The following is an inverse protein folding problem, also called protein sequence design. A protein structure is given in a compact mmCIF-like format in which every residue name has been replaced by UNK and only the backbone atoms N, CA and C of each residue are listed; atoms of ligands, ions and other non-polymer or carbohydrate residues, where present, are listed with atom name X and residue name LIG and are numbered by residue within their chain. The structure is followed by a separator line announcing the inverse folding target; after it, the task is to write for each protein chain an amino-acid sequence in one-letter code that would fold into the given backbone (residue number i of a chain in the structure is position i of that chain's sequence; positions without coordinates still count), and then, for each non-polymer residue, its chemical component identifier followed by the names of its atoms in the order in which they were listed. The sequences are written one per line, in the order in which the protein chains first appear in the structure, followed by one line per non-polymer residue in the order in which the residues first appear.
data_IF_040798796605
#
_entry.id   IF_040798796605
#
_cell.length_a   1.000
_cell.length_b   1.000
_cell.length_c   1.000
_cell.angle_alpha   90.00
_cell.angle_beta   90.00
_cell.angle_gamma   90.00
#
_symmetry.space_group_name_H-M   'P 1'
#
loop_
_entity.id
_entity.type
_entity.pdbx_description
1 polymer ?
#
# COMPACT_ATOMS: atom_id res chain seq x y z
N UNK A 1 33.30 4.93 -44.35
CA UNK A 1 32.72 4.03 -44.14
C UNK A 1 32.08 4.05 -42.82
N UNK A 2 30.81 4.14 -42.44
CA UNK A 2 30.13 4.61 -41.04
C UNK A 2 30.28 3.14 -40.36
N UNK A 3 30.96 2.38 -39.94
CA UNK A 3 30.54 1.72 -38.71
C UNK A 3 29.11 1.46 -37.75
N UNK A 4 28.16 0.98 -38.28
CA UNK A 4 27.04 1.51 -37.59
C UNK A 4 26.61 -0.19 -36.19
N UNK A 5 26.98 0.81 -35.37
CA UNK A 5 26.90 -0.34 -34.14
C UNK A 5 25.11 -0.27 -33.53
N UNK A 6 24.71 -0.55 -33.87
CA UNK A 6 23.02 -1.52 -34.05
C UNK A 6 23.28 -2.40 -32.76
N UNK A 7 23.00 -1.83 -31.60
CA UNK A 7 22.82 -1.92 -30.41
C UNK A 7 21.59 -2.96 -30.27
N UNK A 8 21.52 -4.28 -29.65
CA UNK A 8 20.78 -5.02 -30.16
C UNK A 8 19.60 -4.68 -29.03
N UNK A 9 18.14 -4.17 -29.51
CA UNK A 9 17.24 -4.06 -28.65
C UNK A 9 16.95 -5.75 -27.88
N UNK A 10 17.02 -5.81 -26.68
CA UNK A 10 16.98 -6.44 -25.71
C UNK A 10 15.68 -6.32 -25.23
N UNK A 11 14.87 -7.88 -25.96
CA UNK A 11 13.51 -7.69 -26.13
C UNK A 11 13.13 -8.85 -24.52
N UNK A 12 12.97 -7.43 -23.76
CA UNK A 12 12.38 -7.85 -22.39
C UNK A 12 11.54 -9.22 -21.91
N UNK A 13 11.84 -9.96 -21.47
CA UNK A 13 10.75 -11.42 -21.20
C UNK A 13 10.09 -10.96 -20.39
N UNK A 14 8.34 -10.62 -21.07
CA UNK A 14 6.97 -10.28 -20.93
C UNK A 14 6.30 -11.57 -20.42
N UNK A 15 6.78 -11.46 -18.78
CA UNK A 15 6.19 -12.76 -18.03
C UNK A 15 4.25 -12.38 -18.05
N UNK A 16 3.39 -12.78 -18.06
CA UNK A 16 2.19 -12.57 -17.79
C UNK A 16 2.36 -13.41 -16.31
N UNK A 17 1.77 -12.19 -15.17
CA UNK A 17 1.77 -12.58 -13.99
C UNK A 17 0.29 -12.43 -13.64
N UNK A 18 -0.19 -14.04 -13.34
CA UNK A 18 -1.77 -14.02 -12.09
C UNK A 18 -1.21 -13.77 -10.98
N UNK A 19 -1.15 -11.99 -10.82
CA UNK A 19 -0.62 -11.75 -9.00
C UNK A 19 -0.75 -10.08 -9.46
N UNK A 20 -1.13 -9.17 -10.48
CA UNK A 20 -0.97 -7.64 -9.93
C UNK A 20 -2.15 -7.39 -9.65
N UNK A 21 -2.17 -6.66 -8.39
CA UNK A 21 -3.34 -5.70 -8.49
C UNK A 21 -3.65 -4.64 -9.29
N UNK A 22 -3.29 -4.52 -10.35
CA UNK A 22 -3.45 -3.58 -11.37
C UNK A 22 -4.04 -3.65 -12.55
N UNK A 23 -4.78 -2.47 -13.15
CA UNK A 23 -5.78 -3.03 -13.80
C UNK A 23 -5.22 -1.80 -15.08
N UNK A 24 -5.25 -1.80 -16.10
CA UNK A 24 -4.97 -1.09 -17.30
C UNK A 24 -5.47 0.37 -17.23
N UNK A 25 -5.62 1.40 -17.41
CA UNK A 25 -6.61 2.60 -17.13
C UNK A 25 -7.49 2.18 -18.87
N UNK A 26 -8.31 2.64 -18.93
CA UNK A 26 -8.98 2.45 -20.32
C UNK A 26 -9.42 3.79 -20.85
N UNK A 27 -9.01 4.67 -20.00
CA UNK A 27 -9.25 6.03 -20.92
C UNK A 27 -7.98 6.03 -21.56
N UNK A 28 -6.47 5.74 -21.05
CA UNK A 28 -5.58 5.94 -21.59
C UNK A 28 -5.08 4.53 -22.78
N UNK A 29 -5.64 3.68 -23.33
CA UNK A 29 -6.45 2.77 -24.56
C UNK A 29 -7.23 3.67 -25.16
N UNK A 30 -7.89 4.30 -24.93
CA UNK A 30 -8.81 4.86 -25.75
C UNK A 30 -8.35 6.08 -25.91
N UNK A 31 -7.30 6.73 -25.41
CA UNK A 31 -7.13 7.73 -26.12
C UNK A 31 -5.73 8.29 -26.89
N UNK A 32 -4.94 6.82 -26.63
CA UNK A 32 -3.69 6.27 -27.23
C UNK A 32 -3.64 5.97 -27.97
N UNK A 33 -4.01 4.26 -27.75
CA UNK A 33 -3.54 3.46 -28.68
C UNK A 33 -2.46 2.51 -27.82
N UNK A 34 -2.02 2.91 -26.68
CA UNK A 34 -0.69 2.81 -26.09
C UNK A 34 0.41 2.34 -27.56
N UNK A 35 0.17 3.39 -28.48
CA UNK A 35 1.24 3.27 -29.87
C UNK A 35 2.28 3.84 -29.40
N UNK A 36 2.40 4.89 -28.74
CA UNK A 36 3.88 5.90 -28.49
C UNK A 36 4.86 5.10 -27.22
N UNK A 37 6.14 5.09 -27.18
CA UNK A 37 7.10 4.00 -26.45
C UNK A 37 7.24 5.01 -25.48
N UNK A 38 5.88 5.60 -24.77
CA UNK A 38 6.23 6.13 -23.38
C UNK A 38 4.73 6.36 -22.76
N UNK A 39 3.86 5.76 -23.34
CA UNK A 39 2.25 5.53 -23.61
C UNK A 39 1.92 4.28 -22.51
N UNK A 40 1.18 4.17 -21.94
CA UNK A 40 0.49 3.60 -21.12
C UNK A 40 1.75 2.24 -20.04
N UNK A 41 2.77 2.92 -19.97
CA UNK A 41 3.95 2.80 -18.50
C UNK A 41 2.83 3.65 -17.42
N UNK A 42 3.19 2.25 -15.83
CA UNK A 42 3.05 2.67 -15.24
C UNK A 42 4.25 2.57 -13.74
N UNK A 43 3.95 2.99 -13.05
CA UNK A 43 4.66 2.13 -11.83
C UNK A 43 4.39 1.27 -11.23
N UNK A 44 5.48 -0.32 -10.80
CA UNK A 44 5.54 -1.31 -10.46
C UNK A 44 5.04 -1.17 -8.96
N UNK A 45 3.94 -1.40 -8.27
CA UNK A 45 4.00 -0.97 -6.54
C UNK A 45 4.38 -2.35 -5.50
N UNK A 46 5.33 -1.75 -4.51
CA UNK A 46 6.42 -2.12 -3.83
C UNK A 46 7.44 -2.83 -4.41
N UNK A 47 7.84 -2.13 -5.93
CA UNK A 47 9.23 -2.65 -6.38
C UNK A 47 9.90 -1.64 -7.31
N UNK A 48 11.04 -0.13 -6.97
CA UNK A 48 11.49 -0.04 -7.64
C UNK A 48 11.88 -0.04 -9.37
N UNK A 49 12.93 -1.57 -9.02
CA UNK A 49 13.06 -1.98 -10.05
C UNK A 49 11.74 -2.58 -11.17
N UNK A 50 11.21 -2.38 -11.11
CA UNK A 50 9.99 -2.70 -11.90
C UNK A 50 9.03 -1.63 -12.53
N UNK A 51 8.55 -1.54 -13.72
CA UNK A 51 7.23 -1.21 -13.94
C UNK A 51 6.30 -1.60 -14.84
N UNK A 52 4.87 -1.66 -15.13
CA UNK A 52 3.59 -2.20 -15.56
C UNK A 52 3.58 -1.53 -16.99
N UNK A 53 3.68 -2.44 -18.14
CA UNK A 53 3.14 -2.06 -19.70
C UNK A 53 2.02 -2.52 -19.93
N UNK A 54 0.79 -1.60 -20.56
CA UNK A 54 -0.06 -2.91 -20.39
C UNK A 54 -0.08 -3.02 -22.33
N UNK A 55 0.10 -3.94 -22.49
CA UNK A 55 -0.71 -4.23 -24.24
C UNK A 55 -2.07 -4.62 -23.92
N UNK A 56 -2.33 -3.57 -25.03
CA UNK A 56 -3.82 -3.92 -25.68
C UNK A 56 -4.07 -4.79 -26.08
N UNK A 57 -5.49 -5.56 -25.77
CA UNK A 57 -6.20 -7.10 -26.24
C UNK A 57 -6.73 -6.44 -27.31
N UNK A 58 -7.53 -7.35 -28.34
CA UNK A 58 -8.17 -7.05 -29.32
C UNK A 58 -9.95 -6.56 -29.27
N UNK A 59 -10.27 -6.61 -27.75
CA UNK A 59 -11.39 -6.43 -27.32
C UNK A 59 -11.18 -4.52 -26.93
N UNK A 60 -10.21 -3.93 -26.95
CA UNK A 60 -9.90 -2.95 -26.42
C UNK A 60 -9.47 -2.52 -24.94
N UNK A 61 -9.24 -4.00 -24.12
CA UNK A 61 -9.11 -4.00 -22.96
C UNK A 61 -7.32 -3.92 -23.07
N UNK A 62 -6.97 -3.67 -21.61
CA UNK A 62 -5.64 -3.73 -21.11
C UNK A 62 -5.32 -4.69 -20.51
N UNK A 63 -3.83 -5.72 -20.63
CA UNK A 63 -3.85 -6.90 -19.80
C UNK A 63 -2.26 -5.92 -19.35
N UNK A 64 -2.18 -5.87 -18.11
CA UNK A 64 -0.54 -5.53 -17.40
C UNK A 64 0.54 -6.69 -17.53
N UNK A 65 1.34 -6.21 -17.72
CA UNK A 65 2.68 -6.99 -18.11
C UNK A 65 3.94 -6.45 -17.09
N UNK A 66 4.91 -6.94 -16.55
CA UNK A 66 5.85 -6.49 -16.16
C UNK A 66 6.89 -6.16 -16.55
N UNK A 67 7.88 -5.09 -16.57
CA UNK A 67 8.65 -4.51 -16.91
C UNK A 67 9.74 -4.60 -16.07
N UNK A 68 11.17 -5.00 -16.12
CA UNK A 68 12.12 -4.91 -15.31
C UNK A 68 13.14 -4.17 -15.58
N UNK A 69 13.67 -3.20 -14.77
CA UNK A 69 14.52 -2.38 -14.78
C UNK A 69 15.75 -2.55 -15.26
N UNK A 70 16.73 -2.56 -16.08
CA UNK A 70 18.28 -2.89 -15.56
C UNK A 70 18.82 -2.80 -14.16
N UNK A 71 20.01 -4.10 -14.06
CA UNK A 71 20.56 -3.84 -12.91
C UNK A 71 21.09 -2.59 -12.13
N UNK A 72 20.85 -1.80 -11.21
CA UNK A 72 21.14 -1.01 -10.23
C UNK A 72 19.78 0.20 -10.98
N UNK A 73 19.05 0.33 -11.85
CA UNK A 73 17.82 1.51 -12.51
C UNK A 73 16.77 1.64 -11.83
N UNK A 74 15.99 2.64 -11.45
CA UNK A 74 14.49 2.15 -10.95
C UNK A 74 13.66 2.84 -11.70
N UNK A 75 12.51 2.83 -11.53
CA UNK A 75 11.36 2.88 -12.80
C UNK A 75 11.28 5.16 -12.46
N UNK A 76 11.15 5.76 -13.42
CA UNK A 76 11.01 7.03 -13.13
C UNK A 76 9.54 7.26 -14.00
N UNK A 77 8.67 7.53 -13.40
CA UNK A 77 7.20 7.91 -13.59
C UNK A 77 7.33 9.29 -14.71
N UNK A 78 7.84 10.15 -14.11
CA UNK A 78 8.06 11.88 -14.83
C UNK A 78 8.59 11.51 -16.31
N UNK A 79 9.58 10.68 -16.14
CA UNK A 79 10.10 10.20 -17.78
C UNK A 79 9.47 9.09 -18.32
N UNK A 80 8.90 7.92 -17.91
CA UNK A 80 8.17 6.59 -18.44
C UNK A 80 9.53 5.84 -18.92
N UNK A 81 10.80 5.76 -17.80
CA UNK A 81 11.81 5.28 -18.10
C UNK A 81 12.84 4.48 -16.86
N UNK A 82 13.49 3.62 -17.19
CA UNK A 82 14.25 3.47 -15.98
C UNK A 82 15.85 4.29 -15.92
N UNK A 83 15.80 5.09 -14.85
CA UNK A 83 16.98 6.30 -13.90
C UNK A 83 17.29 5.57 -13.55
N UNK A 84 18.29 6.24 -12.93
CA UNK A 84 19.30 6.47 -11.50
C UNK A 84 18.52 6.51 -10.33
N UNK A 85 18.70 5.45 -9.43
CA UNK A 85 17.76 6.00 -8.05
C UNK A 85 17.60 7.25 -7.48
N UNK A 86 18.86 8.05 -7.70
CA UNK A 86 18.49 9.53 -7.24
C UNK A 86 17.55 10.38 -7.91
N UNK A 87 17.23 10.26 -9.20
CA UNK A 87 16.40 10.50 -10.62
C UNK A 87 15.07 10.27 -10.39
N UNK A 88 14.94 9.02 -9.58
CA UNK A 88 13.65 7.58 -9.63
C UNK A 88 12.05 8.56 -9.27
N UNK A 89 11.29 8.30 -9.71
CA UNK A 89 10.11 8.60 -8.73
C UNK A 89 9.33 7.10 -8.26
N UNK A 90 10.24 6.46 -7.72
CA UNK A 90 10.07 5.23 -6.77
C UNK A 90 10.22 6.04 -5.05
N UNK A 91 9.35 6.61 -4.42
CA UNK A 91 8.77 7.02 -3.56
C UNK A 91 8.79 6.08 -2.81
N UNK A 92 9.75 5.26 -1.83
CA UNK A 92 9.24 4.52 -0.45
C UNK A 92 8.09 5.08 0.32
N UNK A 93 7.02 5.82 -0.61
CA UNK A 93 5.27 5.12 -0.46
C UNK A 93 5.26 3.78 -0.70
N UNK A 94 6.03 2.78 0.26
CA UNK A 94 4.91 1.94 1.26
C UNK A 94 2.91 2.25 0.33
N UNK A 95 2.55 1.52 -0.31
CA UNK A 95 1.03 1.63 0.15
C UNK A 95 1.18 1.09 1.41
N UNK A 96 1.11 2.24 2.65
CA UNK A 96 -0.45 2.12 3.16
C UNK A 96 -1.37 1.59 2.04
N UNK A 97 -1.26 0.79 2.88
CA UNK A 97 -2.50 -0.24 1.93
C UNK A 97 -3.69 0.79 2.84
N UNK A 98 -4.31 1.40 2.03
CA UNK A 98 -5.59 1.79 1.28
C UNK A 98 -5.93 0.89 1.78
N UNK A 99 -6.64 -0.38 2.51
CA UNK A 99 -7.98 -0.81 2.55
C UNK A 99 -9.12 0.08 2.76
N UNK A 100 -9.02 0.34 1.57
CA UNK A 100 -10.88 1.21 1.36
C UNK A 100 -11.61 -0.19 1.73
N UNK A 101 -12.19 -0.23 2.76
CA UNK A 101 -13.40 -0.25 2.83
C UNK A 101 -14.04 -1.30 4.24
N UNK A 102 -13.72 -0.93 5.40
CA UNK A 102 -14.50 -0.69 6.50
C UNK A 102 -14.32 0.12 7.77
N UNK A 103 -14.75 1.24 7.42
CA UNK A 103 -14.85 1.99 8.26
C UNK A 103 -16.47 2.06 9.28
N UNK A 104 -16.14 1.91 10.43
CA UNK A 104 -17.33 1.49 11.18
C UNK A 104 -17.56 0.05 11.90
N UNK A 105 -16.51 -0.86 11.01
CA UNK A 105 -16.27 -2.53 12.02
C UNK A 105 -15.20 -2.18 12.57
N UNK A 106 -14.72 -3.04 14.03
CA UNK A 106 -13.72 -3.28 14.93
C UNK A 106 -13.03 -4.17 13.71
N UNK A 107 -11.88 -3.94 14.16
CA UNK A 107 -10.68 -5.15 13.41
C UNK A 107 -11.34 -6.28 13.67
N UNK A 108 -11.32 -7.40 12.51
CA UNK A 108 -11.84 -8.68 12.52
C UNK A 108 -11.29 -9.63 13.82
N UNK A 109 -10.79 -8.71 14.66
CA UNK A 109 -10.43 -10.05 15.86
C UNK A 109 -10.59 -9.32 16.88
N UNK A 110 -11.46 -8.14 17.04
CA UNK A 110 -11.56 -7.70 18.43
C UNK A 110 -12.97 -8.46 19.03
N UNK A 111 -13.29 -8.03 20.43
CA UNK A 111 -14.31 -8.84 21.52
C UNK A 111 -14.37 -7.75 21.44
N UNK A 112 -15.96 -6.83 22.41
CA UNK A 112 -16.13 -5.99 22.50
C UNK A 112 -15.98 -6.11 24.39
N UNK A 113 -15.46 -5.18 24.75
CA UNK A 113 -15.73 -5.11 26.59
C UNK A 113 -16.85 -3.81 27.10
N UNK A 114 -17.95 -4.94 27.23
CA UNK A 114 -19.06 -4.53 27.93
C UNK A 114 -18.83 -3.58 29.32
N UNK A 115 -17.76 -3.40 30.15
CA UNK A 115 -17.09 -3.29 31.49
C UNK A 115 -16.18 -2.10 30.65
N UNK A 116 -16.33 -1.44 29.82
CA UNK A 116 -15.64 -0.41 29.44
C UNK A 116 -16.02 0.93 28.89
N UNK A 117 -16.11 1.85 29.84
CA UNK A 117 -16.51 2.92 29.61
C UNK A 117 -15.99 4.10 28.25
N UNK A 118 -15.68 4.10 27.46
CA UNK A 118 -15.35 5.02 26.08
C UNK A 118 -15.47 6.69 26.63
N UNK A 119 -16.10 7.04 27.18
CA UNK A 119 -16.92 7.78 27.97
C UNK A 119 -15.87 9.02 29.09
N UNK A 120 -15.63 8.06 29.66
CA UNK A 120 -14.64 8.52 30.84
C UNK A 120 -12.99 7.69 30.74
N UNK A 121 -12.53 7.79 29.45
CA UNK A 121 -11.27 7.55 29.55
C UNK A 121 -10.71 8.58 28.76
N UNK A 122 -9.24 8.65 29.30
CA UNK A 122 -8.30 10.10 29.50
C UNK A 122 -8.36 10.73 28.04
N UNK A 123 -8.68 11.91 28.09
CA UNK A 123 -9.22 12.94 26.98
C UNK A 123 -8.15 13.56 26.58
N UNK A 124 -6.93 12.42 26.16
CA UNK A 124 -5.73 12.48 25.63
C UNK A 124 -5.76 11.63 24.01
N UNK A 125 -6.91 11.54 23.33
CA UNK A 125 -6.69 10.51 22.13
C UNK A 125 -7.79 10.89 21.54
N UNK A 126 -8.86 11.16 21.70
CA UNK A 126 -10.28 11.07 21.17
C UNK A 126 -10.90 13.01 20.22
N UNK A 127 -10.26 13.25 19.84
CA UNK A 127 -10.52 15.01 19.15
C UNK A 127 -11.87 14.80 17.83
N UNK A 128 -13.05 14.82 18.27
CA UNK A 128 -14.11 15.12 17.39
C UNK A 128 -13.89 16.52 16.58
N UNK A 129 -13.63 16.47 15.32
CA UNK A 129 -13.61 17.86 15.17
C UNK A 129 -14.72 17.73 14.22
N UNK A 130 -15.26 18.67 13.77
CA UNK A 130 -16.63 18.55 13.02
C UNK A 130 -16.16 18.56 11.77
N UNK A 131 -16.31 17.23 10.83
CA UNK A 131 -16.05 16.94 9.41
C UNK A 131 -15.12 16.54 9.04
N UNK A 132 -13.73 15.43 10.42
CA UNK A 132 -12.86 15.03 9.94
C UNK A 132 -12.78 13.96 10.58
N UNK A 133 -12.97 12.64 10.15
CA UNK A 133 -12.50 11.31 10.67
C UNK A 133 -11.82 11.01 11.51
N UNK A 134 -12.23 10.13 13.07
CA UNK A 134 -11.48 10.01 13.75
C UNK A 134 -10.10 9.80 14.13
N UNK A 135 -8.97 10.15 14.75
CA UNK A 135 -8.14 9.92 15.59
C UNK A 135 -8.31 9.04 16.00
N UNK A 136 -7.68 7.51 15.75
CA UNK A 136 -7.68 6.40 16.60
C UNK A 136 -7.85 6.54 18.39
N UNK A 137 -9.04 6.20 18.54
CA UNK A 137 -9.37 6.24 20.20
C UNK A 137 -9.05 4.88 20.67
N UNK A 138 -7.66 4.88 20.50
CA UNK A 138 -6.72 3.83 21.58
C UNK A 138 -6.46 4.12 22.71
N UNK A 139 -6.63 3.40 23.49
CA UNK A 139 -6.08 2.82 25.29
C UNK A 139 -5.52 1.89 25.77
N UNK A 140 -4.73 1.92 26.63
CA UNK A 140 -4.08 0.53 27.30
C UNK A 140 -5.59 -0.17 27.89
N UNK A 141 -5.21 -1.70 27.81
CA UNK A 141 -6.16 -2.62 28.24
C UNK A 141 -6.00 -2.56 29.95
N UNK A 142 -6.73 -2.15 30.77
CA UNK A 142 -6.73 -2.27 31.95
C UNK A 142 -6.22 -3.78 32.96
N UNK A 143 -7.01 -5.02 32.00
CA UNK A 143 -6.67 -6.17 32.30
C UNK A 143 -5.21 -6.80 31.90
N UNK A 144 -4.69 -6.23 30.67
CA UNK A 144 -3.27 -7.09 30.60
C UNK A 144 -2.59 -5.96 29.42
N UNK A 145 -1.36 -6.01 29.02
CA UNK A 145 -0.88 -5.30 28.24
C UNK A 145 -0.27 -6.03 26.90
N UNK A 146 -0.97 -7.15 26.96
CA UNK A 146 -1.20 -7.92 25.54
C UNK A 146 -1.95 -7.31 24.34
N UNK A 147 -2.91 -6.61 25.29
CA UNK A 147 -4.11 -6.15 24.12
C UNK A 147 -4.70 -4.97 24.48
N UNK A 148 -5.30 -3.63 23.79
CA UNK A 148 -5.69 -2.70 23.73
C UNK A 148 -7.25 -2.30 23.74
N UNK A 149 -7.29 -1.08 24.06
CA UNK A 149 -9.20 -1.13 23.67
C UNK A 149 -9.20 0.14 22.83
N UNK A 150 -9.95 -0.42 21.94
CA UNK A 150 -10.37 0.43 20.44
C UNK A 150 -11.54 0.82 20.91
N UNK A 151 -11.84 2.80 20.93
CA UNK A 151 -13.37 2.70 20.99
C UNK A 151 -13.84 3.09 19.72
N UNK A 152 -14.98 2.73 19.00
CA UNK A 152 -15.51 2.68 17.90
C UNK A 152 -17.03 3.00 18.46
N UNK A 153 -17.84 4.46 17.92
CA UNK A 153 -19.03 4.87 18.43
C UNK A 153 -19.67 4.55 19.69
N UNK A 154 -18.52 4.81 20.73
CA UNK A 154 -18.75 4.12 21.94
C UNK A 154 -18.67 2.82 22.29
N UNK A 155 -18.84 1.98 21.94
CA UNK A 155 -18.30 0.67 21.85
C UNK A 155 -16.82 0.21 22.24
N UNK A 156 -16.17 -0.23 23.27
CA UNK A 156 -14.99 -0.60 23.49
C UNK A 156 -15.10 -2.05 22.66
N UNK A 157 -13.37 -2.24 22.09
CA UNK A 157 -13.09 -3.13 21.52
C UNK A 157 -11.83 -3.66 22.05
N UNK A 158 -11.88 -4.90 22.81
CA UNK A 158 -9.97 -5.70 22.58
C UNK A 158 -9.45 -5.97 21.64
N UNK A 159 -8.29 -5.42 21.48
CA UNK A 159 -7.73 -5.73 20.24
C UNK A 159 -6.28 -6.33 20.90
N UNK A 160 -6.16 -7.50 20.48
CA UNK A 160 -4.56 -8.28 20.88
C UNK A 160 -3.80 -7.91 20.04
N UNK A 161 -2.27 -7.87 20.70
CA UNK A 161 -1.13 -7.64 20.00
C UNK A 161 -0.52 -8.31 19.25
N UNK A 162 -1.50 -9.99 18.83
CA UNK A 162 -0.90 -10.41 18.14
C UNK A 162 -0.58 -10.03 16.83
N UNK A 163 1.23 -10.43 16.60
CA UNK A 163 1.98 -10.51 15.21
C UNK A 163 2.05 -11.56 14.23
N UNK A 164 2.14 -11.49 13.29
CA UNK A 164 2.58 -12.82 12.42
C UNK A 164 4.05 -13.27 13.30
N UNK A 165 3.34 -14.84 12.76
CA UNK A 165 4.28 -15.88 13.36
C UNK A 165 4.03 -16.00 14.71
N UNK A 166 3.07 -15.57 15.76
CA UNK A 166 2.97 -15.91 16.98
C UNK A 166 3.27 -15.22 18.02
N UNK A 167 4.49 -14.38 17.74
CA UNK A 167 5.02 -13.61 19.33
C UNK A 167 3.63 -12.52 19.61
N UNK A 168 3.89 -12.87 21.27
CA UNK A 168 3.37 -12.10 22.12
C UNK A 168 3.66 -10.68 21.86
N UNK A 169 3.40 -9.18 21.09
CA UNK A 169 3.64 -7.88 21.44
C UNK A 169 2.99 -7.54 22.74
N UNK A 170 3.22 -6.73 23.36
CA UNK A 170 2.54 -5.44 24.40
C UNK A 170 2.48 -4.05 23.83
N UNK A 171 1.06 -3.57 24.18
CA UNK A 171 0.87 -2.35 23.88
C UNK A 171 1.82 -1.26 24.54
N UNK A 172 1.85 -0.49 24.14
CA UNK A 172 2.82 0.73 24.19
C UNK A 172 1.86 2.09 24.27
N UNK A 173 0.95 2.93 25.29
CA UNK A 173 0.72 3.82 25.44
C UNK A 173 1.18 5.08 24.25
N UNK A 174 2.16 5.31 24.92
CA UNK A 174 3.41 6.42 24.71
C UNK A 174 3.08 6.36 23.13
N UNK A 175 3.45 5.11 22.14
CA UNK A 175 3.19 5.10 20.99
C UNK A 175 2.22 4.50 20.09
N UNK A 176 1.24 4.16 20.94
CA UNK A 176 -0.27 4.02 20.32
C UNK A 176 0.08 2.82 19.29
N UNK A 177 0.54 1.87 19.76
CA UNK A 177 1.34 0.95 19.29
C UNK A 177 1.65 -0.43 19.65
N UNK A 178 1.28 -1.47 19.39
CA UNK A 178 1.73 -3.30 19.99
C UNK A 178 3.51 -3.22 19.45
N UNK A 179 3.78 -3.02 20.71
CA UNK A 179 5.65 -3.63 20.51
C UNK A 179 5.89 -5.17 21.18
N UNK A 180 6.98 -5.23 20.15
CA UNK A 180 7.72 -6.72 20.71
C UNK A 180 8.19 -6.07 21.92
N UNK A 181 8.45 -6.78 23.42
CA UNK A 181 9.90 -6.86 24.35
C UNK A 181 10.92 -6.77 23.49
N UNK A 182 11.81 -6.84 23.76
CA UNK A 182 13.20 -7.12 23.36
C UNK A 182 13.70 -7.95 24.48
#
# INVERSE_FOLDING_TARGET
MRLSLALPLVAGLLVSVSGIKFSCPKGDIEDSGCLGPKECLYPYAGNCDKFIECEVNSDGTGRPMIGECPAGLEWNDNKKECDLPEDSTCSDDLQEVEDETQDFAPPPKGTVDENFDCSSAPSGGCMKRKGRVEVECIYPNPKNSISYIQCTDGIAWIVKCDQPLSRTGHYNDALKACILKA
#
